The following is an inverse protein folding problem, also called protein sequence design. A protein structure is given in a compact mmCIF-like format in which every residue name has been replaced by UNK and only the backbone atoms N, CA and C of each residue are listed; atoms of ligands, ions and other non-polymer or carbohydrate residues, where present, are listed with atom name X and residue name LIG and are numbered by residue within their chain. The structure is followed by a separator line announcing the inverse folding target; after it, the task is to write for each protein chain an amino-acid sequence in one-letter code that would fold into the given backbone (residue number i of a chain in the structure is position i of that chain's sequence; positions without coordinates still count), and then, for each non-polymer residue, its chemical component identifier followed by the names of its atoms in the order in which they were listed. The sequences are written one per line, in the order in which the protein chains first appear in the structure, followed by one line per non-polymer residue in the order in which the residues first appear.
data_IF_592297666442
#
_entry.id   IF_592297666442
#
_cell.length_a   1.000
_cell.length_b   1.000
_cell.length_c   1.000
_cell.angle_alpha   90.00
_cell.angle_beta   90.00
_cell.angle_gamma   90.00
#
_symmetry.space_group_name_H-M   'P 1'
#
loop_
_entity.id
_entity.type
_entity.pdbx_description
1 polymer ?
#
# COMPACT_ATOMS: atom_id res chain seq x y z
N UNK A 1 7.81 41.34 46.28
CA UNK A 1 7.12 40.66 47.39
C UNK A 1 5.55 41.36 47.12
N UNK A 2 4.57 40.39 47.65
CA UNK A 2 3.26 40.84 47.59
C UNK A 2 3.26 40.20 45.64
N UNK A 3 2.17 39.31 45.90
CA UNK A 3 0.91 38.59 46.12
C UNK A 3 -0.07 38.69 45.14
N UNK A 4 -0.40 37.87 43.83
CA UNK A 4 -1.46 37.10 43.87
C UNK A 4 -3.10 37.49 44.12
N UNK A 5 -4.40 37.08 43.54
CA UNK A 5 -5.43 36.77 43.23
C UNK A 5 -6.66 38.03 42.85
N UNK A 6 -7.58 38.18 42.16
CA UNK A 6 -8.14 37.13 41.06
C UNK A 6 -9.47 37.86 40.71
N UNK A 7 -10.18 37.25 39.70
CA UNK A 7 -11.99 36.77 38.94
C UNK A 7 -12.02 38.53 38.33
N UNK A 8 -12.12 38.53 37.01
CA UNK A 8 -13.69 37.70 36.54
C UNK A 8 -14.44 38.42 36.67
N UNK A 9 -15.03 39.14 35.73
CA UNK A 9 -16.78 40.30 35.42
C UNK A 9 -16.42 40.05 33.74
N UNK A 10 -17.20 39.19 33.30
CA UNK A 10 -18.43 39.10 32.66
C UNK A 10 -18.67 40.07 31.82
N UNK A 11 -18.89 39.45 30.04
CA UNK A 11 -19.90 39.52 29.45
C UNK A 11 -20.78 40.96 29.14
N UNK A 12 -20.55 41.19 28.16
CA UNK A 12 -21.43 42.20 27.33
C UNK A 12 -20.80 43.12 26.41
N UNK A 13 -20.59 42.37 25.14
CA UNK A 13 -20.10 43.27 23.71
C UNK A 13 -20.26 42.21 22.61
N UNK A 14 -21.86 41.56 22.74
CA UNK A 14 -22.34 41.04 21.30
C UNK A 14 -23.04 42.11 20.62
N UNK A 15 -23.18 42.54 19.45
CA UNK A 15 -23.64 42.88 18.23
C UNK A 15 -23.06 44.67 18.18
N UNK A 16 -22.75 44.70 17.06
CA UNK A 16 -23.43 44.75 15.96
C UNK A 16 -21.67 45.17 14.75
N UNK A 17 -21.60 44.26 13.97
CA UNK A 17 -21.01 44.28 12.50
C UNK A 17 -21.85 43.17 11.40
N UNK A 18 -22.67 43.34 10.64
CA UNK A 18 -23.20 42.90 9.96
C UNK A 18 -22.23 42.98 8.77
N UNK A 19 -21.67 41.84 7.51
CA UNK A 19 -21.13 42.32 6.35
C UNK A 19 -20.32 40.77 6.16
N UNK A 20 -21.56 40.59 5.18
CA UNK A 20 -21.25 38.96 4.15
C UNK A 20 -19.77 38.88 3.90
N UNK A 21 -19.48 37.48 4.33
CA UNK A 21 -18.64 36.49 3.61
C UNK A 21 -19.02 35.17 4.28
N UNK A 22 -20.01 34.55 3.64
CA UNK A 22 -20.63 33.38 3.92
C UNK A 22 -19.40 32.27 3.20
N UNK A 23 -18.46 32.12 4.01
CA UNK A 23 -17.52 30.81 3.99
C UNK A 23 -18.37 29.89 4.68
N UNK A 24 -18.95 28.84 3.95
CA UNK A 24 -19.45 27.39 4.41
C UNK A 24 -18.18 26.88 4.78
N UNK A 25 -17.81 26.89 5.77
CA UNK A 25 -17.04 25.79 6.44
C UNK A 25 -17.89 24.88 7.26
N UNK A 26 -18.02 23.85 6.04
CA UNK A 26 -19.15 22.20 6.12
C UNK A 26 -17.93 21.51 6.80
N UNK A 27 -18.08 21.85 8.25
CA UNK A 27 -17.35 20.26 8.99
C UNK A 27 -18.28 19.42 8.85
N UNK A 28 -17.43 18.57 7.62
CA UNK A 28 -17.62 16.94 7.58
C UNK A 28 -17.17 16.18 8.56
N UNK A 29 -18.39 15.85 9.10
CA UNK A 29 -18.37 14.63 10.38
C UNK A 29 -18.13 13.68 9.14
N UNK A 30 -16.69 13.39 8.86
CA UNK A 30 -16.36 11.97 9.43
C UNK A 30 -16.27 11.95 10.69
N UNK A 31 -16.74 10.17 10.79
CA UNK A 31 -16.15 9.84 12.11
C UNK A 31 -14.75 10.10 12.11
N UNK A 32 -13.85 11.21 12.93
CA UNK A 32 -12.73 11.33 13.34
C UNK A 32 -12.65 10.61 14.57
N UNK A 33 -12.13 9.29 15.03
CA UNK A 33 -12.13 8.35 15.64
C UNK A 33 -10.46 9.36 16.05
N UNK A 34 -11.24 10.65 17.26
CA UNK A 34 -10.24 11.46 17.71
C UNK A 34 -9.49 10.40 18.67
N UNK A 35 -8.25 10.13 17.82
CA UNK A 35 -7.22 9.82 18.64
C UNK A 35 -7.04 11.50 19.52
N UNK A 36 -7.67 11.31 20.76
CA UNK A 36 -7.26 11.87 21.95
C UNK A 36 -5.88 12.06 22.12
N UNK A 37 -4.99 12.96 21.70
CA UNK A 37 -3.72 13.50 22.46
C UNK A 37 -3.84 13.28 23.98
N UNK A 38 -4.28 12.03 24.57
CA UNK A 38 -3.82 11.54 26.05
C UNK A 38 -2.25 12.05 25.87
N UNK A 39 -1.45 13.32 26.08
CA UNK A 39 0.02 13.29 26.59
C UNK A 39 -0.74 12.59 28.01
N UNK A 40 -0.55 11.43 28.00
CA UNK A 40 0.16 10.56 29.11
C UNK A 40 1.11 9.99 28.99
N UNK A 41 1.73 10.25 29.53
CA UNK A 41 3.43 10.17 29.48
C UNK A 41 3.48 8.29 29.56
N UNK A 42 3.56 7.64 28.49
CA UNK A 42 3.64 6.52 27.96
C UNK A 42 4.50 6.44 29.10
N UNK A 43 5.01 5.23 30.09
CA UNK A 43 5.61 4.97 30.94
C UNK A 43 6.83 3.94 30.10
N UNK A 44 7.67 4.37 29.32
CA UNK A 44 8.87 3.70 29.29
C UNK A 44 8.59 2.31 29.23
N UNK A 45 8.00 1.38 28.83
CA UNK A 45 8.23 -0.36 28.91
C UNK A 45 9.38 -0.02 28.49
N UNK A 46 10.43 -0.61 29.56
CA UNK A 46 11.78 -1.28 29.61
C UNK A 46 11.09 -2.86 28.91
N UNK A 47 11.04 -2.45 28.48
CA UNK A 47 11.79 -4.35 27.16
C UNK A 47 13.48 -3.78 27.13
N UNK A 48 14.04 -4.96 27.07
CA UNK A 48 15.28 -5.03 26.71
C UNK A 48 15.23 -4.66 25.04
N UNK A 49 16.37 -3.95 24.92
CA UNK A 49 16.21 -3.23 23.23
C UNK A 49 16.58 -4.62 22.25
N UNK A 50 17.11 -5.60 22.73
CA UNK A 50 17.29 -6.76 22.53
C UNK A 50 17.11 -8.52 23.49
N UNK A 51 16.14 -9.36 23.50
CA UNK A 51 15.75 -9.96 24.23
C UNK A 51 16.82 -11.55 23.69
N UNK A 52 18.13 -11.41 25.17
CA UNK A 52 19.20 -12.05 25.33
C UNK A 52 18.92 -13.21 26.20
N UNK A 53 18.27 -13.40 26.57
CA UNK A 53 18.22 -14.66 27.88
C UNK A 53 18.08 -16.15 26.73
N UNK A 54 19.53 -16.61 27.19
CA UNK A 54 19.40 -17.85 26.72
C UNK A 54 19.80 -18.01 25.26
N UNK A 55 19.87 -16.74 24.63
CA UNK A 55 20.89 -16.77 23.44
C UNK A 55 22.09 -16.86 23.23
N UNK A 56 22.58 -17.46 21.76
CA UNK A 56 23.53 -17.35 21.47
C UNK A 56 24.29 -15.68 21.17
N UNK A 57 25.49 -15.84 21.36
CA UNK A 57 25.74 -14.42 21.15
C UNK A 57 26.88 -14.25 19.86
N UNK A 58 27.00 -13.34 19.64
CA UNK A 58 28.50 -13.26 18.44
C UNK A 58 28.58 -11.69 17.82
N UNK A 59 29.59 -11.51 17.71
CA UNK A 59 30.29 -9.73 17.56
C UNK A 59 30.11 -9.33 15.99
N UNK A 60 29.39 -8.28 16.02
CA UNK A 60 28.49 -7.45 15.10
C UNK A 60 29.95 -6.83 14.34
N UNK A 61 30.65 -6.46 14.09
CA UNK A 61 32.18 -7.29 13.10
C UNK A 61 32.07 -7.97 12.29
N UNK A 62 32.30 -9.30 12.95
CA UNK A 62 32.48 -10.55 12.53
C UNK A 62 31.12 -10.91 11.72
N UNK A 63 30.14 -10.60 11.77
CA UNK A 63 28.87 -10.87 11.62
C UNK A 63 28.79 -9.80 9.80
N UNK A 64 28.95 -8.44 10.29
CA UNK A 64 29.20 -7.66 9.19
C UNK A 64 29.91 -8.14 8.20
N UNK A 65 30.96 -9.18 8.01
CA UNK A 65 32.13 -9.71 7.01
C UNK A 65 31.26 -10.95 6.61
N UNK A 66 30.84 -11.75 7.30
CA UNK A 66 30.11 -12.88 7.28
C UNK A 66 28.80 -13.24 6.91
N UNK A 67 28.33 -12.70 7.35
CA UNK A 67 26.51 -13.16 7.18
C UNK A 67 26.46 -12.70 5.51
N UNK A 68 25.53 -13.14 4.77
CA UNK A 68 25.15 -13.33 3.29
C UNK A 68 24.59 -11.94 3.24
N UNK A 69 23.19 -11.78 4.45
CA UNK A 69 22.43 -10.49 4.22
C UNK A 69 22.72 -9.49 5.75
N UNK A 70 22.57 -8.49 5.42
CA UNK A 70 22.34 -7.48 6.51
C UNK A 70 21.22 -6.42 6.50
N UNK A 71 20.39 -6.26 7.21
CA UNK A 71 19.31 -5.05 7.09
C UNK A 71 18.87 -4.22 8.11
N UNK A 72 18.82 -2.84 7.82
CA UNK A 72 18.34 -2.20 8.69
C UNK A 72 16.94 -2.22 9.56
N UNK A 73 16.66 -2.65 10.41
CA UNK A 73 14.77 -2.54 10.83
C UNK A 73 14.45 -1.93 11.98
N UNK A 74 13.43 -1.52 11.93
CA UNK A 74 12.69 -0.70 12.80
C UNK A 74 11.84 -1.07 13.86
N UNK A 75 11.52 -0.93 15.14
CA UNK A 75 9.87 -1.07 16.05
C UNK A 75 9.53 -0.11 16.84
N UNK A 76 8.91 0.73 16.07
CA UNK A 76 8.76 1.92 16.57
C UNK A 76 9.98 2.54 16.52
N UNK A 77 10.06 3.58 18.01
CA UNK A 77 11.64 4.75 17.93
C UNK A 77 13.07 3.83 18.11
N UNK A 78 12.81 2.50 18.22
CA UNK A 78 13.91 1.52 18.17
C UNK A 78 14.15 0.80 17.10
N UNK A 79 15.55 1.14 16.62
CA UNK A 79 16.71 0.54 15.25
C UNK A 79 17.59 -0.39 15.69
N UNK A 80 17.19 -1.46 14.84
CA UNK A 80 17.69 -2.76 14.77
C UNK A 80 18.90 -3.15 13.61
N UNK A 81 20.10 -4.07 13.73
CA UNK A 81 20.64 -4.39 12.24
C UNK A 81 19.96 -5.89 12.48
N UNK A 82 19.99 -6.59 11.89
CA UNK A 82 19.39 -7.97 11.61
C UNK A 82 20.33 -8.66 10.56
N UNK A 83 20.95 -10.05 10.72
CA UNK A 83 21.94 -10.76 10.16
C UNK A 83 21.03 -11.63 9.50
N UNK A 84 21.22 -12.40 8.19
CA UNK A 84 20.94 -13.53 8.08
C UNK A 84 22.61 -14.17 7.92
N UNK A 85 22.98 -15.26 8.35
CA UNK A 85 24.23 -16.03 8.48
C UNK A 85 24.01 -17.45 8.30
N UNK A 86 24.63 -18.46 8.20
CA UNK A 86 24.61 -19.69 7.89
C UNK A 86 26.02 -20.45 8.09
N UNK A 87 26.28 -21.43 9.46
CA UNK A 87 27.94 -21.89 9.35
C UNK A 87 28.12 -23.23 8.88
N UNK A 88 26.95 -23.57 7.45
CA UNK A 88 27.41 -24.25 7.25
C UNK A 88 27.34 -24.00 5.47
N UNK A 89 27.31 -22.62 5.57
CA UNK A 89 27.10 -22.49 3.98
C UNK A 89 27.99 -23.09 3.28
N UNK A 90 27.14 -24.02 1.37
CA UNK A 90 28.22 -24.01 0.43
C UNK A 90 27.95 -22.96 -0.33
N UNK A 91 28.74 -22.56 -1.44
CA UNK A 91 28.98 -21.66 -2.24
C UNK A 91 29.36 -22.59 -3.84
N UNK A 92 28.43 -22.35 -4.88
CA UNK A 92 28.61 -23.33 -6.18
C UNK A 92 28.14 -22.08 -7.38
N UNK A 93 28.76 -22.69 -8.34
CA UNK A 93 28.54 -21.33 -9.64
C UNK A 93 27.46 -21.84 -10.37
N UNK A 94 26.74 -21.49 -10.55
CA UNK A 94 25.60 -22.21 -11.84
C UNK A 94 26.10 -22.63 -13.27
N UNK A 95 26.22 -23.50 -13.29
CA UNK A 95 26.73 -23.68 -15.27
C UNK A 95 25.52 -23.76 -16.06
N UNK A 96 24.59 -23.87 -15.69
CA UNK A 96 23.49 -23.20 -16.74
C UNK A 96 22.18 -22.09 -16.35
N UNK A 97 21.41 -21.56 -17.33
CA UNK A 97 20.19 -21.12 -16.60
C UNK A 97 19.48 -21.54 -16.23
N UNK A 98 19.14 -21.49 -15.11
CA UNK A 98 17.95 -21.95 -14.07
C UNK A 98 16.90 -21.20 -13.67
N UNK A 99 16.53 -22.03 -12.48
CA UNK A 99 15.38 -21.03 -11.66
C UNK A 99 16.41 -20.55 -10.51
N UNK A 100 17.30 -21.00 -10.08
CA UNK A 100 18.58 -20.60 -9.44
C UNK A 100 19.01 -19.12 -9.73
N UNK A 101 18.84 -19.18 -10.84
CA UNK A 101 19.73 -17.74 -11.55
C UNK A 101 20.01 -18.27 -12.93
N UNK A 102 20.96 -17.01 -13.80
CA UNK A 102 21.86 -17.28 -14.71
C UNK A 102 23.10 -18.09 -14.15
N UNK A 103 23.11 -19.15 -15.45
CA UNK A 103 24.78 -19.17 -15.99
C UNK A 103 26.12 -17.97 -15.49
N UNK A 104 26.65 -18.64 -14.53
CA UNK A 104 28.16 -17.95 -13.67
C UNK A 104 27.48 -17.14 -12.28
N UNK A 105 26.45 -17.36 -12.32
CA UNK A 105 25.96 -16.88 -11.12
C UNK A 105 25.95 -17.84 -9.83
N UNK A 106 26.63 -16.91 -8.21
CA UNK A 106 27.21 -17.82 -7.19
C UNK A 106 25.64 -18.12 -6.63
N UNK A 107 25.63 -19.46 -6.39
CA UNK A 107 24.62 -19.89 -5.93
C UNK A 107 24.77 -20.61 -4.27
N UNK A 108 24.43 -19.58 -3.41
CA UNK A 108 24.41 -20.38 -1.59
C UNK A 108 23.55 -21.05 -1.06
N UNK A 109 23.71 -22.10 -0.44
CA UNK A 109 23.09 -23.04 0.27
C UNK A 109 23.65 -23.88 1.28
N UNK A 110 22.56 -23.43 2.85
CA UNK A 110 23.08 -23.95 4.11
C UNK A 110 21.75 -23.58 5.16
N UNK A 111 21.97 -23.78 6.28
CA UNK A 111 21.15 -23.70 7.59
C UNK A 111 21.23 -22.06 8.34
N UNK A 112 20.14 -21.28 7.67
CA UNK A 112 20.56 -20.15 8.26
C UNK A 112 19.75 -19.30 9.12
N UNK A 113 20.83 -18.84 10.37
CA UNK A 113 20.33 -18.32 11.60
C UNK A 113 20.01 -16.50 11.04
N UNK A 114 19.04 -16.28 12.11
CA UNK A 114 19.08 -14.97 12.16
C UNK A 114 19.61 -14.23 13.54
N UNK A 115 20.50 -13.36 13.33
CA UNK A 115 20.95 -12.41 14.50
C UNK A 115 20.60 -11.14 14.22
N UNK A 116 19.62 -10.92 15.82
CA UNK A 116 19.38 -9.23 15.53
C UNK A 116 20.32 -8.79 16.99
N UNK A 117 20.49 -7.13 16.45
CA UNK A 117 21.29 -6.05 16.64
C UNK A 117 20.32 -5.35 17.46
N UNK A 118 20.94 -4.39 18.39
CA UNK A 118 20.35 -2.68 18.84
C UNK A 118 21.32 -1.98 17.32
N UNK A 119 20.98 -1.27 16.93
CA UNK A 119 21.81 -0.30 15.78
C UNK A 119 22.84 0.15 17.18
N UNK A 120 24.30 0.07 16.33
CA UNK A 120 25.20 0.36 16.62
C UNK A 120 25.77 -0.55 18.04
N UNK A 121 24.90 -1.06 18.16
CA UNK A 121 26.04 -2.56 19.65
C UNK A 121 26.88 -3.08 18.56
N UNK A 122 27.78 -3.91 19.47
CA UNK A 122 28.90 -4.96 18.94
C UNK A 122 28.58 -6.35 19.42
N UNK A 123 27.58 -6.58 19.72
CA UNK A 123 27.26 -7.63 19.84
C UNK A 123 25.60 -7.81 19.47
N UNK A 124 25.12 -9.35 18.47
CA UNK A 124 23.95 -10.00 18.29
C UNK A 124 23.60 -11.15 18.85
N UNK A 125 22.40 -11.04 18.96
CA UNK A 125 21.80 -12.48 19.38
C UNK A 125 21.15 -13.27 18.78
N UNK A 126 21.44 -14.47 18.58
CA UNK A 126 20.87 -15.70 17.66
C UNK A 126 19.28 -15.89 18.15
N UNK A 127 18.65 -16.02 16.82
CA UNK A 127 16.67 -15.67 17.12
C UNK A 127 16.42 -17.39 16.44
N UNK A 128 15.55 -17.58 17.39
CA UNK A 128 15.23 -19.21 16.49
C UNK A 128 13.58 -18.87 16.23
N UNK A 129 14.10 -18.32 15.01
CA UNK A 129 13.23 -18.11 13.67
C UNK A 129 13.19 -18.57 12.49
N UNK A 130 13.88 -19.03 12.10
CA UNK A 130 14.52 -19.93 10.95
C UNK A 130 14.96 -21.35 11.45
N UNK A 131 15.30 -22.20 12.49
CA UNK A 131 15.66 -22.77 13.12
C UNK A 131 15.12 -24.52 12.37
N UNK A 132 13.88 -23.97 12.38
CA UNK A 132 13.05 -25.34 11.65
C UNK A 132 13.13 -25.56 10.52
N UNK A 133 13.27 -24.42 9.58
CA UNK A 133 13.21 -24.33 8.03
C UNK A 133 14.30 -25.29 7.64
N UNK A 134 14.28 -25.99 6.61
CA UNK A 134 15.76 -26.71 6.08
C UNK A 134 16.71 -26.03 5.02
N UNK A 135 17.32 -26.53 4.98
CA UNK A 135 18.91 -25.60 3.94
C UNK A 135 18.05 -24.36 3.21
N UNK A 136 18.11 -23.05 3.02
CA UNK A 136 17.62 -22.53 2.50
C UNK A 136 18.83 -22.18 1.14
N UNK A 137 18.39 -21.11 0.22
CA UNK A 137 19.25 -21.30 -0.58
C UNK A 137 19.01 -19.59 -1.67
N UNK A 138 20.28 -18.95 -1.76
CA UNK A 138 20.29 -17.95 -2.08
C UNK A 138 20.91 -17.67 -3.20
N UNK A 139 20.72 -16.50 -4.44
CA UNK A 139 21.42 -15.78 -4.90
C UNK A 139 21.50 -14.69 -5.17
N UNK A 140 22.32 -14.32 -5.01
CA UNK A 140 22.40 -12.81 -4.63
C UNK A 140 21.83 -11.97 -5.76
N UNK A 141 22.62 -12.28 -6.79
CA UNK A 141 22.02 -11.66 -7.98
C UNK A 141 20.59 -11.51 -8.29
N UNK A 142 19.38 -12.44 -7.37
CA UNK A 142 18.11 -12.48 -7.26
C UNK A 142 17.53 -11.57 -6.09
N UNK A 143 16.73 -10.68 -5.73
CA UNK A 143 15.92 -9.65 -4.49
C UNK A 143 14.92 -10.91 -3.92
N UNK A 144 16.22 -12.03 -3.00
CA UNK A 144 15.68 -12.73 -2.43
C UNK A 144 15.07 -12.60 -0.86
N UNK A 145 16.16 -11.59 -0.85
CA UNK A 145 16.10 -11.31 1.03
C UNK A 145 16.13 -9.67 0.83
N UNK A 146 15.28 -9.31 1.53
CA UNK A 146 15.35 -7.28 1.29
C UNK A 146 14.01 -7.25 2.80
N UNK A 147 14.31 -5.20 2.61
CA UNK A 147 13.16 -5.26 3.91
C UNK A 147 11.86 -4.39 3.39
N UNK A 148 10.55 -4.45 3.83
CA UNK A 148 9.30 -3.56 3.22
C UNK A 148 9.12 -2.33 4.86
N UNK A 149 9.31 -1.28 4.68
CA UNK A 149 8.60 -0.08 5.54
C UNK A 149 6.94 -0.20 5.64
N UNK A 150 6.74 -0.44 7.08
CA UNK A 150 5.03 -0.55 6.85
C UNK A 150 4.92 0.15 8.70
N UNK A 151 4.60 1.62 8.21
CA UNK A 151 4.44 2.55 9.06
C UNK A 151 5.91 2.43 10.19
N UNK A 152 5.54 2.48 10.93
CA UNK A 152 6.50 2.22 12.10
C UNK A 152 7.53 0.93 12.49
N UNK A 153 7.06 -0.54 11.33
CA UNK A 153 7.82 -1.76 11.38
C UNK A 153 8.71 -1.61 10.29
N UNK A 154 9.68 -2.29 10.39
CA UNK A 154 10.39 -2.94 9.11
C UNK A 154 9.57 -4.59 9.01
N UNK A 155 9.29 -4.81 8.05
CA UNK A 155 9.19 -6.18 8.01
C UNK A 155 10.46 -6.50 6.85
N UNK A 156 10.89 -7.68 7.67
CA UNK A 156 12.35 -8.68 6.96
C UNK A 156 11.72 -9.93 5.81
N UNK A 157 11.74 -9.66 4.47
CA UNK A 157 11.02 -10.98 3.59
C UNK A 157 12.12 -11.26 3.39
N UNK A 158 12.17 -13.05 3.93
CA UNK A 158 13.07 -14.05 2.72
C UNK A 158 12.24 -14.54 2.38
N UNK A 159 12.48 -14.65 0.73
CA UNK A 159 12.30 -15.41 0.00
C UNK A 159 12.76 -16.82 -0.59
N UNK A 160 12.17 -18.18 -0.44
CA UNK A 160 12.71 -19.76 -0.64
C UNK A 160 12.10 -20.01 -2.22
N UNK A 161 12.91 -20.51 -3.62
CA UNK A 161 11.97 -21.17 -4.58
C UNK A 161 11.23 -21.74 -4.23
N UNK A 162 10.28 -22.12 -4.93
CA UNK A 162 9.19 -22.69 -4.80
C UNK A 162 8.45 -23.04 -6.00
N UNK A 163 8.47 -24.36 -6.39
CA UNK A 163 7.72 -24.63 -8.06
C UNK A 163 8.83 -24.59 -8.76
N UNK A 164 8.41 -23.73 -10.27
CA UNK A 164 8.73 -23.71 -11.18
C UNK A 164 9.24 -22.12 -11.08
N UNK A 165 7.88 -21.26 -11.38
CA UNK A 165 8.16 -19.63 -11.22
C UNK A 165 7.77 -19.01 -9.89
N UNK A 166 7.42 -19.75 -9.14
CA UNK A 166 7.45 -19.02 -7.68
C UNK A 166 8.54 -19.07 -6.34
N UNK A 167 8.23 -18.25 -5.45
CA UNK A 167 9.14 -18.40 -4.39
C UNK A 167 8.00 -18.44 -3.08
N UNK A 168 8.31 -18.88 -2.25
CA UNK A 168 7.38 -18.86 -0.97
C UNK A 168 8.17 -17.75 -0.07
N UNK A 169 7.58 -17.32 0.81
CA UNK A 169 8.43 -15.64 1.28
C UNK A 169 8.12 -16.16 2.89
N UNK A 170 8.82 -15.92 3.68
CA UNK A 170 9.59 -15.99 5.45
C UNK A 170 9.35 -14.51 5.15
N UNK A 171 8.26 -13.75 6.08
CA UNK A 171 7.79 -12.81 6.42
C UNK A 171 7.91 -12.68 7.65
N UNK A 172 9.27 -11.66 8.30
CA UNK A 172 9.75 -11.54 9.80
C UNK A 172 9.77 -10.16 10.08
N UNK A 173 9.37 -9.86 11.12
CA UNK A 173 9.19 -8.30 11.89
C UNK A 173 9.48 -8.93 13.71
N UNK A 174 10.02 -7.77 13.92
CA UNK A 174 10.80 -7.14 15.14
C UNK A 174 9.22 -7.46 15.90
N UNK A 175 9.44 -7.50 17.54
CA UNK A 175 8.41 -7.53 18.54
C UNK A 175 8.78 -7.87 19.71
N UNK A 176 8.96 -6.81 20.40
CA UNK A 176 9.64 -6.94 22.27
C UNK A 176 10.80 -7.10 22.57
N UNK A 177 11.82 -6.62 21.11
CA UNK A 177 13.11 -7.32 21.29
C UNK A 177 13.59 -8.65 20.57
N UNK A 178 12.43 -9.24 20.00
CA UNK A 178 12.93 -10.31 19.33
C UNK A 178 12.00 -10.73 18.01
N UNK A 179 12.97 -11.09 17.10
CA UNK A 179 12.45 -11.45 15.56
C UNK A 179 11.66 -12.80 15.63
N UNK A 180 10.12 -12.89 15.19
CA UNK A 180 8.73 -13.51 15.17
C UNK A 180 8.73 -13.54 13.48
N UNK A 181 8.15 -14.83 12.90
CA UNK A 181 7.36 -14.84 12.17
C UNK A 181 6.52 -14.51 11.89
N UNK A 182 5.65 -13.77 10.78
CA UNK A 182 4.49 -12.93 10.69
C UNK A 182 3.70 -13.80 10.18
N UNK A 183 2.56 -14.27 10.72
CA UNK A 183 1.40 -15.70 10.96
C UNK A 183 0.81 -14.85 9.73
N UNK A 184 0.26 -16.39 8.73
CA UNK A 184 -0.26 -15.86 7.70
C UNK A 184 -1.75 -17.29 7.55
N UNK A 185 -2.84 -16.74 7.18
CA UNK A 185 -3.77 -17.73 6.81
C UNK A 185 -3.87 -18.73 5.28
N UNK A 186 -2.83 -18.01 5.12
CA UNK A 186 -2.34 -19.07 3.85
C UNK A 186 -0.85 -18.78 3.14
N UNK A 187 -0.41 -19.72 2.95
CA UNK A 187 1.32 -19.18 2.64
C UNK A 187 1.35 -17.99 1.59
N UNK A 188 2.43 -17.10 1.75
CA UNK A 188 2.53 -16.12 1.06
C UNK A 188 3.67 -16.75 -0.09
N UNK A 189 3.07 -16.99 -1.48
CA UNK A 189 3.64 -16.54 -2.52
C UNK A 189 3.82 -15.61 -3.46
N UNK A 190 4.76 -15.48 -3.90
CA UNK A 190 5.41 -14.62 -5.17
C UNK A 190 6.21 -15.17 -6.31
N UNK A 191 6.15 -14.32 -7.53
CA UNK A 191 6.90 -14.91 -8.57
C UNK A 191 8.84 -14.45 -8.10
N UNK A 192 9.12 -15.18 -8.55
CA UNK A 192 10.84 -15.78 -8.16
C UNK A 192 11.48 -14.54 -9.26
N UNK A 193 10.68 -13.39 -9.77
CA UNK A 193 11.62 -12.48 -10.75
C UNK A 193 10.84 -10.86 -9.65
N UNK A 194 10.37 -10.82 -9.22
CA UNK A 194 9.75 -9.82 -8.14
C UNK A 194 9.55 -9.87 -6.58
N UNK A 195 9.86 -8.76 -6.17
CA UNK A 195 9.80 -7.93 -4.78
C UNK A 195 8.32 -7.94 -4.89
N UNK A 196 7.67 -8.12 -3.23
CA UNK A 196 6.21 -8.08 -3.13
C UNK A 196 5.97 -6.71 -2.98
N UNK A 197 4.91 -5.93 -2.96
CA UNK A 197 4.54 -4.56 -2.87
C UNK A 197 4.03 -4.20 -1.73
N UNK A 198 4.42 -2.78 -1.17
CA UNK A 198 3.56 -2.51 -0.35
C UNK A 198 2.54 -1.60 -0.50
N UNK A 199 1.54 -1.14 0.22
CA UNK A 199 0.48 -0.50 -0.33
C UNK A 199 -0.51 0.07 0.70
N UNK A 200 -0.28 1.67 0.55
CA UNK A 200 -0.78 2.58 1.17
C UNK A 200 -0.56 2.18 3.62
N UNK A 201 0.57 1.23 3.14
CA UNK A 201 1.18 1.36 4.66
C UNK A 201 0.43 0.18 5.42
N UNK A 202 -0.66 -0.52 5.08
CA UNK A 202 -1.70 -1.32 5.39
C UNK A 202 -1.80 -2.67 4.75
N UNK A 203 -1.45 -2.78 3.57
CA UNK A 203 -1.11 -3.97 2.68
C UNK A 203 -0.21 -4.38 1.87
N UNK A 204 0.42 -5.87 1.47
CA UNK A 204 1.20 -6.29 1.24
C UNK A 204 0.36 -6.68 -0.35
N UNK A 205 0.92 -6.48 -1.54
CA UNK A 205 0.42 -7.49 -2.24
C UNK A 205 1.41 -7.97 -3.40
N UNK A 206 1.28 -9.25 -3.38
CA UNK A 206 1.84 -10.53 -4.52
C UNK A 206 1.54 -10.60 -6.01
N UNK A 207 2.45 -11.00 -6.32
CA UNK A 207 1.62 -11.31 -7.84
C UNK A 207 2.58 -12.24 -8.43
N UNK A 208 2.31 -13.68 -9.10
CA UNK A 208 2.37 -14.73 -9.39
C UNK A 208 2.49 -15.62 -10.54
N UNK A 209 3.03 -16.17 -11.24
CA UNK A 209 1.89 -16.50 -12.41
C UNK A 209 1.98 -18.54 -12.30
N UNK A 210 0.51 -18.52 -12.39
CA UNK A 210 0.27 -20.00 -11.64
C UNK A 210 -1.10 -20.62 -13.30
N UNK A 211 -0.80 -21.97 -13.54
CA UNK A 211 -1.48 -22.63 -14.69
C UNK A 211 -1.60 -21.01 -15.22
N UNK A 212 -0.68 -20.28 -16.33
CA UNK A 212 -0.41 -19.54 -17.37
C UNK A 212 -1.56 -18.19 -16.90
N UNK A 213 -2.16 -18.48 -15.61
CA UNK A 213 -3.11 -16.88 -14.97
C UNK A 213 -2.06 -15.90 -14.23
N UNK A 214 -1.80 -15.06 -14.28
CA UNK A 214 -1.37 -13.90 -13.57
C UNK A 214 -2.21 -13.41 -12.25
N UNK A 215 -1.79 -13.84 -11.05
CA UNK A 215 -2.37 -13.64 -9.74
C UNK A 215 -1.77 -12.79 -9.05
N UNK A 216 -2.78 -11.79 -8.81
CA UNK A 216 -2.38 -10.92 -7.52
C UNK A 216 -2.99 -11.39 -5.97
N UNK A 217 -2.45 -11.34 -5.26
CA UNK A 217 -2.89 -11.80 -3.72
C UNK A 217 -2.71 -10.31 -3.04
N UNK A 218 -3.43 -9.51 -2.11
CA UNK A 218 -3.72 -8.90 -1.58
C UNK A 218 -3.84 -9.08 0.12
N UNK A 219 -2.70 -9.05 0.58
CA UNK A 219 -2.82 -9.12 2.09
C UNK A 219 -2.75 -8.36 3.25
N UNK A 220 -3.65 -7.81 4.01
CA UNK A 220 -4.02 -6.76 4.85
C UNK A 220 -3.51 -7.57 6.40
N UNK A 221 -1.99 -6.44 6.74
CA UNK A 221 -1.34 -6.37 7.98
C UNK A 221 -1.77 -5.94 8.93
N UNK A 222 -1.82 -6.58 10.17
CA UNK A 222 -2.60 -6.79 11.32
C UNK A 222 -0.51 -6.44 12.35
N UNK A 223 -0.45 -4.97 12.65
CA UNK A 223 0.29 -4.39 13.30
C UNK A 223 0.77 -4.57 14.31
N UNK A 224 -0.69 -5.13 15.47
CA UNK A 224 -0.46 -5.48 16.57
C UNK A 224 -0.46 -7.29 16.74
N UNK A 225 -1.07 -7.59 15.81
CA UNK A 225 -1.06 -9.03 15.30
C UNK A 225 0.21 -9.81 14.84
N UNK A 226 0.67 -9.24 14.40
CA UNK A 226 1.65 -9.23 13.15
C UNK A 226 1.13 -10.58 12.48
N UNK A 227 0.54 -10.68 11.94
CA UNK A 227 -0.16 -10.82 11.04
C UNK A 227 -1.00 -10.44 9.72
N UNK A 228 -0.69 -11.56 9.09
CA UNK A 228 -1.32 -11.50 6.94
C UNK A 228 -2.75 -11.79 7.06
N UNK A 229 -3.88 -11.31 6.38
CA UNK A 229 -5.29 -11.96 6.37
C UNK A 229 -5.03 -11.70 4.46
N UNK A 230 -6.00 -13.09 4.01
CA UNK A 230 -5.96 -12.32 2.69
C UNK A 230 -7.32 -11.50 2.25
N UNK A 231 -7.11 -10.02 2.12
CA UNK A 231 -7.95 -9.57 1.75
C UNK A 231 -8.45 -9.28 0.31
N UNK A 232 -8.05 -9.45 -0.52
CA UNK A 232 -8.53 -10.15 -1.83
C UNK A 232 -7.56 -10.84 -2.57
N UNK A 233 -8.27 -10.78 -3.68
CA UNK A 233 -7.66 -11.86 -5.01
C UNK A 233 -7.98 -11.60 -6.28
N UNK A 234 -6.85 -11.32 -7.59
CA UNK A 234 -7.18 -11.40 -8.85
C UNK A 234 -6.62 -12.46 -9.42
N UNK A 235 -7.38 -12.88 -10.22
CA UNK A 235 -6.72 -13.59 -11.35
C UNK A 235 -7.03 -13.24 -12.78
N UNK A 236 -5.92 -13.09 -13.64
CA UNK A 236 -6.06 -12.20 -14.70
C UNK A 236 -5.54 -13.70 -15.86
N UNK A 237 -6.77 -14.09 -16.65
CA UNK A 237 -6.25 -15.04 -17.64
C UNK A 237 -5.34 -14.65 -19.03
N UNK A 238 -4.97 -15.96 -19.26
CA UNK A 238 -3.62 -15.78 -20.03
C UNK A 238 -3.57 -14.75 -21.75
N UNK A 239 -5.65 -14.48 -21.89
CA UNK A 239 -5.07 -13.61 -23.15
C UNK A 239 -4.99 -12.02 -23.26
N UNK A 240 -5.08 -11.66 -21.56
CA UNK A 240 -5.08 -10.12 -21.87
C UNK A 240 -3.71 -9.95 -21.03
N UNK A 241 -2.59 -9.63 -21.67
CA UNK A 241 -1.31 -8.80 -21.68
C UNK A 241 -0.22 -9.05 -20.54
N UNK A 242 -0.51 -10.56 -19.94
CA UNK A 242 -0.23 -10.88 -18.78
C UNK A 242 1.58 -10.49 -18.68
N UNK A 243 1.97 -10.86 -19.49
CA UNK A 243 4.18 -10.18 -19.82
C UNK A 243 3.63 -8.89 -19.63
N UNK A 244 2.57 -7.80 -20.03
CA UNK A 244 2.80 -6.39 -19.87
C UNK A 244 2.87 -5.94 -18.23
N UNK A 245 1.69 -6.48 -17.83
CA UNK A 245 1.11 -6.89 -16.34
C UNK A 245 2.25 -7.23 -15.44
N UNK A 246 3.19 -8.05 -15.79
CA UNK A 246 4.28 -8.21 -15.04
C UNK A 246 5.54 -7.56 -15.47
N UNK A 247 5.45 -6.94 -16.66
CA UNK A 247 6.90 -6.59 -16.56
C UNK A 247 6.65 -4.84 -15.61
N UNK A 248 5.03 -4.60 -15.77
CA UNK A 248 5.10 -3.29 -15.10
C UNK A 248 4.81 -3.37 -14.05
N UNK A 249 4.56 -4.62 -13.16
CA UNK A 249 5.44 -4.90 -11.86
C UNK A 249 6.61 -5.42 -11.42
N UNK A 250 7.51 -5.57 -12.38
CA UNK A 250 8.49 -6.03 -11.94
C UNK A 250 9.51 -4.57 -12.18
N UNK A 251 8.97 -3.85 -13.30
CA UNK A 251 9.98 -1.96 -13.48
C UNK A 251 9.65 -1.71 -12.74
N UNK A 252 8.61 -1.35 -12.52
CA UNK A 252 7.66 0.33 -11.43
C UNK A 252 7.40 -0.01 -10.21
N UNK A 253 8.34 0.77 -9.52
CA UNK A 253 8.32 0.49 -7.68
C UNK A 253 7.24 0.95 -7.26
N UNK A 254 6.52 2.22 -7.89
CA UNK A 254 4.87 2.66 -7.91
C UNK A 254 3.36 1.33 -7.94
N UNK A 255 3.62 0.75 -8.94
CA UNK A 255 3.00 -0.04 -9.29
C UNK A 255 2.40 -0.92 -8.55
N UNK A 256 1.12 -1.45 -8.30
CA UNK A 256 0.56 -2.38 -8.05
C UNK A 256 -1.17 -2.63 -8.80
N UNK A 257 -1.29 -3.56 -8.53
CA UNK A 257 -2.50 -4.26 -8.93
C UNK A 257 -3.82 -3.80 -8.42
N UNK A 258 -4.88 -2.86 -8.68
CA UNK A 258 -6.28 -2.32 -8.08
C UNK A 258 -6.66 -3.61 -7.90
N UNK A 259 -6.84 -3.09 -6.17
CA UNK A 259 -7.80 -4.59 -5.56
C UNK A 259 -8.89 -3.64 -4.70
N UNK A 260 -9.72 -4.83 -4.23
CA UNK A 260 -11.30 -4.45 -3.54
C UNK A 260 -10.43 -3.77 -2.03
N UNK A 261 -10.67 -2.21 -2.21
CA UNK A 261 -10.57 -1.65 -1.30
C UNK A 261 -11.13 -0.63 -0.85
N UNK A 262 -12.17 -0.45 -1.80
CA UNK A 262 -13.39 0.70 -1.73
C UNK A 262 -14.87 0.13 -1.56
N UNK A 263 -15.26 0.53 0.06
CA UNK A 263 -16.76 0.59 0.09
C UNK A 263 -17.73 1.52 -0.44
N UNK A 264 -18.97 1.19 -1.24
CA UNK A 264 -20.15 1.96 -1.52
C UNK A 264 -20.76 2.21 -0.41
N UNK A 265 -21.12 3.77 -0.37
CA UNK A 265 -21.96 4.17 0.19
C UNK A 265 -23.55 4.65 -0.36
N UNK A 266 -24.54 4.71 0.67
CA UNK A 266 -25.52 5.83 -0.21
C UNK A 266 -25.33 7.34 -0.32
N UNK A 267 -24.27 7.68 0.28
CA UNK A 267 -23.87 9.31 0.29
C UNK A 267 -23.22 9.51 -0.62
N UNK A 268 -22.71 8.67 -1.65
CA UNK A 268 -21.61 9.15 -2.63
C UNK A 268 -22.37 10.21 -3.82
N UNK A 269 -23.73 10.23 -3.95
CA UNK A 269 -23.96 11.51 -4.76
C UNK A 269 -23.93 12.81 -3.68
N UNK A 270 -23.79 12.68 -2.79
CA UNK A 270 -24.13 14.34 -1.86
C UNK A 270 -22.01 14.26 -1.75
N UNK A 271 -21.53 13.58 -1.52
CA UNK A 271 -19.86 13.29 -1.75
C UNK A 271 -19.48 14.29 -2.64
N UNK A 272 -20.50 13.88 -4.29
CA UNK A 272 -19.84 14.05 -5.99
C UNK A 272 -20.44 15.69 -5.59
N UNK A 273 -21.42 16.16 -5.14
CA UNK A 273 -22.17 17.67 -5.33
C UNK A 273 -20.95 18.39 -4.66
N UNK A 274 -19.70 17.78 -3.60
CA UNK A 274 -19.00 18.77 -3.52
C UNK A 274 -18.11 18.52 -4.28
N UNK A 275 -17.48 17.67 -4.98
CA UNK A 275 -16.52 17.42 -5.58
C UNK A 275 -15.45 16.40 -5.45
N UNK A 276 -16.16 15.72 -4.49
CA UNK A 276 -15.48 14.46 -3.20
C UNK A 276 -15.35 13.41 -4.41
N UNK A 277 -14.14 12.97 -4.87
CA UNK A 277 -14.22 11.74 -5.57
C UNK A 277 -14.68 10.48 -4.54
N UNK A 278 -14.52 8.97 -4.89
CA UNK A 278 -14.74 8.00 -4.21
C UNK A 278 -13.42 7.71 -4.26
N UNK A 279 -12.82 6.89 -2.81
CA UNK A 279 -11.81 6.53 -2.35
C UNK A 279 -10.38 7.57 -2.87
N UNK A 280 -10.63 8.73 -3.02
CA UNK A 280 -9.79 9.53 -2.70
C UNK A 280 -9.94 11.15 -1.20
N UNK A 281 -9.29 11.54 -1.21
CA UNK A 281 -9.03 12.28 -0.31
C UNK A 281 -8.76 13.79 -1.00
N UNK A 282 -8.85 14.10 -2.23
CA UNK A 282 -8.63 15.27 -2.84
C UNK A 282 -9.80 15.69 -3.98
N UNK A 283 -10.52 16.59 -3.63
CA UNK A 283 -11.72 17.03 -4.05
C UNK A 283 -11.28 17.74 -5.86
N UNK A 284 -12.04 17.74 -6.72
CA UNK A 284 -12.48 18.35 -7.79
C UNK A 284 -11.66 19.85 -7.45
N UNK A 285 -10.53 20.43 -8.27
CA UNK A 285 -10.51 21.67 -8.19
C UNK A 285 -9.03 22.06 -7.05
N UNK A 286 -8.65 20.42 -6.49
CA UNK A 286 -7.10 20.57 -6.08
C UNK A 286 -5.94 20.70 -6.76
N UNK A 287 -4.74 21.11 -6.45
CA UNK A 287 -3.42 21.34 -7.74
C UNK A 287 -2.97 19.91 -7.50
N UNK A 288 -3.00 19.36 -8.85
CA UNK A 288 -1.80 18.59 -8.89
C UNK A 288 -0.92 18.26 -8.30
N UNK A 289 0.25 19.61 -8.19
CA UNK A 289 0.92 19.38 -7.22
C UNK A 289 1.35 19.04 -5.89
N UNK A 290 -0.18 19.80 -4.93
CA UNK A 290 -0.26 19.29 -4.19
C UNK A 290 -0.49 17.80 -3.68
N UNK A 291 -1.16 16.89 -4.83
CA UNK A 291 -1.45 15.87 -4.96
C UNK A 291 -0.15 15.08 -4.89
N UNK A 292 0.57 15.50 -5.80
CA UNK A 292 1.91 14.67 -5.99
C UNK A 292 2.75 14.79 -4.93
N UNK A 293 2.86 16.13 -4.15
CA UNK A 293 3.75 15.90 -3.13
C UNK A 293 3.14 15.45 -1.97
N UNK A 294 2.03 15.17 -2.14
CA UNK A 294 1.63 14.37 -0.88
C UNK A 294 1.58 12.53 -0.92
N UNK A 295 1.40 11.85 -2.21
CA UNK A 295 1.30 10.94 -2.71
C UNK A 295 2.32 11.21 -4.46
N UNK A 296 3.84 10.99 -3.85
CA UNK A 296 4.68 11.01 -4.84
C UNK A 296 4.76 9.81 -5.46
N UNK A 297 4.41 8.83 -5.08
CA UNK A 297 4.54 6.97 -5.95
C UNK A 297 3.49 7.16 -6.76
N UNK A 298 3.71 7.85 -8.30
CA UNK A 298 2.79 7.35 -9.18
C UNK A 298 3.18 7.03 -10.34
N UNK A 299 2.55 6.00 -11.29
CA UNK A 299 2.95 5.28 -12.56
C UNK A 299 3.58 6.29 -13.20
N UNK A 300 2.51 7.26 -13.52
CA UNK A 300 2.96 8.19 -14.99
C UNK A 300 2.13 9.11 -14.94
N UNK A 301 2.53 10.73 -15.67
CA UNK A 301 2.37 11.79 -15.80
C UNK A 301 2.76 12.64 -17.07
N UNK A 302 1.62 12.91 -17.47
CA UNK A 302 1.88 12.78 -18.99
C UNK A 302 0.87 14.69 -18.98
N UNK A 303 1.74 15.84 -18.83
CA UNK A 303 1.05 17.06 -18.92
C UNK A 303 0.77 17.81 -20.50
N UNK A 304 1.50 17.10 -21.80
CA UNK A 304 1.21 17.60 -22.96
C UNK A 304 0.35 16.61 -23.65
N UNK A 305 -0.58 15.72 -22.86
CA UNK A 305 -1.91 14.99 -23.75
C UNK A 305 -2.85 15.96 -23.93
N UNK A 306 -3.44 15.53 -24.82
CA UNK A 306 -5.22 16.28 -24.89
C UNK A 306 -6.09 16.78 -23.43
N UNK A 307 -5.91 15.60 -22.41
CA UNK A 307 -6.44 15.72 -21.00
C UNK A 307 -5.13 15.17 -20.15
N UNK A 308 -4.38 16.31 -19.90
CA UNK A 308 -3.65 16.43 -19.03
C UNK A 308 -3.78 15.08 -17.76
N UNK A 309 -2.72 14.23 -17.30
CA UNK A 309 -2.91 13.47 -16.36
C UNK A 309 -2.18 12.90 -15.49
N UNK A 310 -2.27 12.53 -14.40
CA UNK A 310 -1.18 12.28 -13.35
C UNK A 310 -1.87 10.14 -12.88
N UNK A 311 -1.64 9.64 -13.62
CA UNK A 311 -1.61 8.30 -13.05
C UNK A 311 -1.17 7.27 -11.79
N UNK A 312 -1.86 7.20 -10.54
CA UNK A 312 -1.72 6.33 -9.48
C UNK A 312 -2.14 4.80 -10.38
N UNK A 313 -1.80 3.68 -9.32
CA UNK A 313 -2.28 2.37 -9.32
C UNK A 313 -3.56 2.58 -9.55
N UNK A 314 -4.58 2.74 -8.34
CA UNK A 314 -5.60 3.14 -8.50
C UNK A 314 -6.53 4.05 -8.14
N UNK A 315 -6.19 5.08 -8.91
CA UNK A 315 -6.74 6.27 -9.53
C UNK A 315 -6.11 7.19 -10.53
N UNK A 316 -6.70 8.07 -11.87
CA UNK A 316 -6.11 8.63 -11.99
C UNK A 316 -6.71 10.67 -12.19
N UNK A 317 -5.94 11.58 -12.02
CA UNK A 317 -6.10 12.48 -11.92
C UNK A 317 -6.17 13.35 -13.19
N UNK A 318 -6.88 14.17 -13.92
CA UNK A 318 -6.39 14.87 -15.12
C UNK A 318 -7.26 16.02 -14.39
N UNK A 319 -6.57 16.67 -14.95
CA UNK A 319 -5.94 18.39 -14.30
C UNK A 319 -5.87 19.44 -15.63
N UNK A 320 -6.29 20.83 -15.54
CA UNK A 320 -5.80 21.59 -16.49
C UNK A 320 -4.55 21.90 -16.63
N UNK A 321 -3.93 22.80 -17.81
CA UNK A 321 -2.71 22.87 -17.71
C UNK A 321 -2.28 24.07 -17.25
N UNK A 322 -2.99 24.97 -17.12
CA UNK A 322 -3.20 26.31 -17.16
C UNK A 322 -2.91 26.75 -15.86
N UNK A 323 -3.72 25.73 -15.09
CA UNK A 323 -4.00 26.12 -13.58
C UNK A 323 -3.43 25.01 -12.52
N UNK A 324 -3.08 23.90 -12.93
CA UNK A 324 -3.03 22.58 -12.30
C UNK A 324 -3.88 21.82 -11.65
N UNK A 325 -4.98 22.45 -11.63
CA UNK A 325 -6.18 22.31 -11.04
C UNK A 325 -6.90 20.67 -11.68
N UNK A 326 -7.15 19.74 -10.53
CA UNK A 326 -7.71 18.92 -11.17
C UNK A 326 -9.19 19.39 -11.82
N UNK A 327 -9.51 18.11 -12.67
CA UNK A 327 -11.17 18.71 -13.71
C UNK A 327 -12.02 17.17 -13.54
N UNK A 328 -11.29 16.15 -13.94
CA UNK A 328 -11.94 15.01 -13.33
C UNK A 328 -10.81 13.86 -12.66
N UNK A 329 -11.56 13.19 -12.34
CA UNK A 329 -10.71 11.61 -11.56
C UNK A 329 -11.42 10.23 -12.22
N UNK A 330 -10.30 9.35 -12.27
CA UNK A 330 -10.69 7.94 -12.86
C UNK A 330 -10.78 7.52 -12.07
N UNK A 331 -11.86 6.31 -11.29
CA UNK A 331 -11.28 5.42 -10.12
C UNK A 331 -11.28 3.99 -10.84
N UNK A 332 -11.07 2.60 -10.59
CA UNK A 332 -10.49 1.52 -11.35
C UNK A 332 -11.62 0.65 -10.87
N UNK A 333 -12.49 0.02 -11.88
CA UNK A 333 -13.37 -1.10 -10.92
C UNK A 333 -13.35 -2.01 -10.32
N UNK A 334 -11.98 -2.67 -10.17
CA UNK A 334 -11.42 -3.12 -9.50
C UNK A 334 -11.23 -3.06 -7.97
N UNK A 335 -11.93 -1.65 -7.38
CA UNK A 335 -11.44 -1.01 -5.87
C UNK A 335 -13.14 -1.47 -5.38
N UNK A 336 -13.63 -1.74 -6.78
CA UNK A 336 -15.05 -2.40 -6.00
C UNK A 336 -15.73 -3.38 -5.99
N UNK A 337 -15.12 -4.07 -7.30
CA UNK A 337 -15.98 -5.33 -7.64
C UNK A 337 -17.38 -5.29 -7.10
N UNK A 338 -18.60 -4.81 -7.98
CA UNK A 338 -19.37 -4.16 -8.28
C UNK A 338 -20.16 -4.83 -9.68
N UNK A 339 -21.64 -4.41 -9.45
CA UNK A 339 -22.57 -4.53 -10.55
C UNK A 339 -23.22 -3.34 -11.17
N UNK A 340 -23.55 -2.95 -12.07
CA UNK A 340 -24.34 -1.68 -12.12
C UNK A 340 -25.42 -2.06 -11.38
N UNK A 341 -25.76 -2.56 -10.67
CA UNK A 341 -27.33 -3.11 -10.07
C UNK A 341 -27.17 -2.75 -8.64
N UNK A 342 -26.05 -3.05 -8.34
CA UNK A 342 -25.71 -3.18 -7.05
C UNK A 342 -25.65 -0.79 -7.00
N UNK A 343 -24.93 -0.32 -7.70
CA UNK A 343 -24.72 0.85 -8.07
C UNK A 343 -26.35 1.60 -8.18
N UNK A 344 -27.14 0.88 -8.78
CA UNK A 344 -28.48 1.59 -9.24
C UNK A 344 -29.32 1.76 -7.71
N UNK A 345 -29.14 0.47 -7.00
CA UNK A 345 -29.68 0.50 -5.41
C UNK A 345 -28.78 1.75 -4.74
N UNK A 346 -27.78 1.88 -4.91
CA UNK A 346 -27.21 3.13 -3.80
C UNK A 346 -27.14 4.41 -4.18
N UNK A 347 -26.65 4.75 -5.82
CA UNK A 347 -26.62 6.01 -6.17
C UNK A 347 -28.29 6.46 -6.69
N UNK A 348 -29.27 5.23 -6.81
CA UNK A 348 -30.85 5.79 -7.42
C UNK A 348 -30.59 5.19 -8.67
N UNK A 349 -31.49 6.24 -9.62
CA UNK A 349 -31.91 5.98 -11.20
C UNK A 349 -30.56 6.58 -11.74
N UNK A 350 -30.29 6.35 -12.87
CA UNK A 350 -28.95 7.03 -13.51
C UNK A 350 -30.09 8.35 -13.98
N UNK A 351 -29.54 9.19 -14.35
CA UNK A 351 -30.07 10.36 -15.35
C UNK A 351 -30.17 10.22 -17.22
N UNK A 352 -28.95 9.73 -17.63
CA UNK A 352 -29.27 8.89 -18.94
C UNK A 352 -27.97 7.81 -18.83
N UNK A 353 -28.27 6.75 -19.83
CA UNK A 353 -27.76 5.47 -19.55
C UNK A 353 -27.10 5.05 -21.15
N UNK A 354 -25.96 5.22 -21.64
CA UNK A 354 -25.84 5.13 -22.90
C UNK A 354 -24.82 3.46 -23.34
N UNK A 355 -25.33 3.08 -24.16
CA UNK A 355 -24.00 1.87 -24.75
C UNK A 355 -22.73 2.42 -24.98
N UNK A 356 -21.71 2.00 -24.24
CA UNK A 356 -20.14 1.91 -24.13
C UNK A 356 -19.84 0.97 -25.68
N UNK A 357 -19.39 1.87 -26.36
CA UNK A 357 -18.82 1.37 -28.17
C UNK A 357 -18.11 0.24 -28.02
N UNK A 358 -16.96 0.52 -26.92
CA UNK A 358 -15.65 -0.29 -26.93
C UNK A 358 -16.19 -1.39 -26.76
N UNK A 359 -16.38 -1.72 -24.94
CA UNK A 359 -16.99 -2.24 -24.20
C UNK A 359 -18.13 -3.61 -24.34
N UNK A 360 -19.40 -3.35 -25.42
CA UNK A 360 -20.20 -3.77 -25.46
C UNK A 360 -21.11 -3.67 -24.21
N UNK A 361 -20.56 -2.72 -22.69
CA UNK A 361 -21.52 -2.58 -21.73
C UNK A 361 -22.28 -1.29 -22.00
N UNK A 362 -21.96 -0.86 -21.01
CA UNK A 362 -23.01 1.25 -20.89
C UNK A 362 -22.50 2.11 -20.06
N UNK A 363 -22.81 3.19 -19.99
CA UNK A 363 -22.36 4.23 -19.64
C UNK A 363 -23.29 4.72 -18.50
N UNK A 364 -23.79 4.62 -17.41
CA UNK A 364 -24.79 5.42 -16.61
C UNK A 364 -24.11 6.80 -16.03
N UNK A 365 -25.18 7.65 -16.27
CA UNK A 365 -24.32 8.88 -15.85
C UNK A 365 -25.87 9.30 -14.81
N UNK A 366 -24.66 9.74 -13.65
CA UNK A 366 -25.54 10.49 -12.51
C UNK A 366 -25.47 11.86 -11.89
N UNK A 367 -26.34 12.86 -11.76
CA UNK A 367 -25.95 14.16 -12.10
C UNK A 367 -26.05 14.48 -10.58
N UNK A 368 -24.85 15.21 -9.75
CA UNK A 368 -24.51 15.61 -8.73
C UNK A 368 -24.20 17.29 -8.99
N UNK A 369 -25.18 18.10 -8.61
CA UNK A 369 -25.37 19.81 -9.08
C UNK A 369 -24.34 20.16 -10.07
N UNK A 370 -23.19 20.71 -10.05
CA UNK A 370 -22.13 20.99 -11.03
C UNK A 370 -21.91 19.87 -11.18
N UNK A 371 -21.28 18.82 -11.04
CA UNK A 371 -20.40 17.39 -11.11
C UNK A 371 -21.48 16.41 -12.00
N UNK A 372 -20.83 15.37 -12.81
CA UNK A 372 -21.82 14.14 -12.92
C UNK A 372 -20.83 12.73 -12.52
N UNK A 373 -21.09 12.20 -11.98
CA UNK A 373 -20.54 10.99 -12.13
C UNK A 373 -21.07 9.65 -13.25
N UNK A 374 -20.17 9.62 -13.89
CA UNK A 374 -20.20 8.47 -15.11
C UNK A 374 -19.95 6.68 -14.65
N UNK A 375 -20.78 5.78 -14.54
CA UNK A 375 -20.22 4.59 -14.07
C UNK A 375 -20.36 3.96 -15.36
N UNK A 376 -18.77 3.03 -15.83
CA UNK A 376 -18.88 2.56 -17.03
C UNK A 376 -18.69 1.03 -16.49
N UNK A 377 -19.98 -0.11 -17.27
CA UNK A 377 -20.23 -1.69 -17.15
C UNK A 377 -19.15 -2.03 -17.90
N UNK A 378 -19.36 -3.23 -17.97
CA UNK A 378 -19.13 -4.42 -19.21
C UNK A 378 -19.84 -4.96 -19.63
N UNK A 379 -20.11 -5.93 -20.67
CA UNK A 379 -20.88 -7.11 -20.82
C UNK A 379 -21.56 -7.41 -20.24
N UNK A 380 -20.89 -7.85 -19.25
CA UNK A 380 -21.39 -9.09 -18.32
C UNK A 380 -21.95 -7.98 -16.42
N UNK A 381 -22.34 -6.59 -17.30
CA UNK A 381 -22.87 -5.66 -15.73
C UNK A 381 -21.73 -5.11 -14.66
N UNK A 382 -20.62 -5.54 -14.77
CA UNK A 382 -19.69 -5.48 -13.40
C UNK A 382 -18.95 -3.93 -13.79
N UNK A 383 -18.54 -2.92 -12.70
CA UNK A 383 -18.11 -2.05 -13.09
C UNK A 383 -16.88 -2.08 -13.28
N UNK A 384 -16.30 -1.61 -14.96
CA UNK A 384 -14.86 -1.44 -15.18
C UNK A 384 -14.60 0.03 -14.29
N UNK A 385 -14.87 0.82 -14.50
CA UNK A 385 -14.90 2.34 -13.98
C UNK A 385 -15.73 3.05 -13.33
N UNK A 386 -15.13 4.26 -12.64
CA UNK A 386 -15.76 5.16 -12.19
C UNK A 386 -15.54 6.50 -12.95
N UNK A 387 -15.90 7.37 -13.46
CA UNK A 387 -15.47 8.76 -13.36
C UNK A 387 -16.52 9.87 -13.04
N UNK A 388 -15.34 10.61 -12.04
CA UNK A 388 -16.43 11.79 -11.11
C UNK A 388 -15.69 12.89 -12.06
N UNK A 389 -16.74 13.83 -12.98
CA UNK A 389 -16.09 15.08 -13.70
C UNK A 389 -17.12 16.46 -13.57
N UNK A 390 -16.56 17.81 -13.61
CA UNK A 390 -17.33 18.46 -14.04
C UNK A 390 -18.55 18.59 -15.12
N UNK A 391 -19.91 18.59 -14.94
CA UNK A 391 -21.02 18.57 -15.74
C UNK A 391 -20.60 19.84 -16.86
N UNK A 392 -20.84 19.66 -17.76
CA UNK A 392 -20.56 20.21 -19.20
C UNK A 392 -22.21 20.91 -19.79
N UNK A 393 -22.78 20.75 -18.97
CA UNK A 393 -24.21 20.85 -19.29
C UNK A 393 -24.30 22.58 -18.34
N UNK A 394 -24.21 23.40 -18.55
CA UNK A 394 -24.17 25.30 -18.37
C UNK A 394 -25.18 24.66 -17.86
N UNK A 395 -25.81 25.41 -16.45
CA UNK A 395 -26.95 25.77 -15.88
C UNK A 395 -27.09 27.62 -16.58
N UNK A 396 -27.25 27.93 -17.81
CA UNK A 396 -27.76 28.81 -18.39
C UNK A 396 -29.24 28.84 -17.90
N UNK A 397 -29.11 30.02 -16.68
CA UNK A 397 -30.18 30.57 -16.11
C UNK A 397 -30.73 31.89 -17.11
#
# INVERSE_FOLDING_TARGET
MKNFIYIISMVMLSSVIAGCSSETNASLNTEDVTFKKEDKVEAENKFPAVKTEGKEKKDTAWLNNESLYQFEAADGKQKYIVYLFAENESNTILEEDSQKGKKGDSYYRGHYSVYLAEKESDVAFKQDVLSENGEMVFNPSKEQAYTLKMRNKTIISVFQPKGKDGAKGHLLAIKDGEIIEISSEKEVITSSLAKIKRVNQKFIQTAQSKQDKLVFSTWLFNEETLSLTLHDREELESENNNASWMNQWIEDEAYYYPFKNLELSSDVIEKAKQGIPLGSPYPIGTNITEIIKSEPDFIEKNPEDNSPYVRYPDITYYFERETGNVTAISIPGQRMRTTIDEIKTLFGNPAEVFDEPNSGGTISVYTADKYSIEVFSDEEDQVSKIYLTKSTKNHAE
#
